data_IF_515897204175
#
_entry.id   IF_515897204175
#
_cell.length_a   1.000
_cell.length_b   1.000
_cell.length_c   1.000
_cell.angle_alpha   90.00
_cell.angle_beta   90.00
_cell.angle_gamma   90.00
#
_symmetry.space_group_name_H-M   'P 1'
#
loop_
_entity.id
_entity.type
_entity.pdbx_description
1 polymer ?
#
# COMPACT_ATOMS: atom_id res chain seq x y z
N UNK A 1 -7.22 -2.78 -23.50
CA UNK A 1 -7.46 -1.83 -22.75
C UNK A 1 -6.74 -2.05 -21.52
N UNK A 2 -5.80 -1.53 -20.96
CA UNK A 2 -4.87 -1.74 -19.87
C UNK A 2 -5.92 -1.26 -18.94
N UNK A 3 -6.36 -0.53 -18.35
CA UNK A 3 -6.91 0.96 -17.41
C UNK A 3 -7.31 -0.51 -16.36
N UNK A 4 -7.95 -1.33 -16.53
CA UNK A 4 -8.97 -2.49 -15.81
C UNK A 4 -7.74 -3.39 -15.11
N UNK A 5 -6.37 -3.77 -15.99
CA UNK A 5 -5.51 -4.82 -15.46
C UNK A 5 -4.90 -3.19 -14.28
N UNK A 6 -4.58 -2.04 -14.58
CA UNK A 6 -3.73 -1.47 -13.83
C UNK A 6 -4.51 -1.14 -12.96
N UNK A 7 -5.96 -1.06 -12.47
CA UNK A 7 -6.64 -0.85 -11.28
C UNK A 7 -6.67 -2.28 -10.43
N UNK A 8 -6.52 -3.07 -11.10
CA UNK A 8 -6.34 -4.76 -9.92
C UNK A 8 -4.90 -5.23 -9.18
N UNK A 9 -4.21 -4.10 -10.25
CA UNK A 9 -2.74 -4.52 -9.71
C UNK A 9 -2.83 -3.50 -8.54
N UNK A 10 -3.64 -2.30 -8.49
CA UNK A 10 -3.40 -1.16 -7.78
C UNK A 10 -4.46 -1.37 -6.64
N UNK A 11 -5.59 -1.89 -6.74
CA UNK A 11 -6.77 -2.43 -5.55
C UNK A 11 -6.05 -3.44 -4.87
N UNK A 12 -4.87 -4.47 -5.17
CA UNK A 12 -4.70 -5.34 -4.68
C UNK A 12 -2.96 -6.11 -4.42
N UNK A 13 -2.79 -4.63 -4.30
CA UNK A 13 -0.92 -4.42 -4.37
C UNK A 13 -0.39 -5.34 -3.39
N UNK A 14 0.67 -5.60 -2.96
CA UNK A 14 2.01 -6.62 -2.04
C UNK A 14 1.42 -5.73 -0.74
N UNK A 15 1.16 -7.20 0.28
CA UNK A 15 1.03 -6.58 1.56
C UNK A 15 2.04 -7.76 2.65
N UNK A 16 2.05 -7.76 3.85
CA UNK A 16 3.01 -8.20 4.50
C UNK A 16 2.01 -8.61 5.93
N UNK A 17 1.56 -9.68 5.98
CA UNK A 17 1.24 -10.16 7.47
C UNK A 17 2.19 -11.13 8.15
N UNK A 18 2.10 -10.77 9.79
CA UNK A 18 2.75 -11.00 10.96
C UNK A 18 1.88 -11.44 11.54
N UNK A 19 1.73 -12.40 12.36
CA UNK A 19 1.31 -13.09 13.39
C UNK A 19 1.73 -13.89 14.39
N UNK A 20 1.85 -13.16 15.62
CA UNK A 20 2.73 -14.25 16.71
C UNK A 20 1.71 -14.26 17.88
N UNK A 21 2.29 -15.44 18.42
CA UNK A 21 1.82 -15.27 19.54
C UNK A 21 3.62 -15.39 20.92
N UNK A 22 3.42 -15.71 21.87
CA UNK A 22 4.65 -15.24 22.86
C UNK A 22 5.78 -16.94 22.39
N UNK A 23 5.01 -17.70 21.72
CA UNK A 23 6.53 -18.61 21.13
C UNK A 23 6.63 -19.46 19.81
N UNK A 24 5.46 -18.18 19.16
CA UNK A 24 5.24 -18.69 17.31
C UNK A 24 5.01 -18.23 16.48
N UNK A 25 5.48 -17.74 15.44
CA UNK A 25 5.09 -16.48 14.51
C UNK A 25 4.89 -17.02 13.49
N UNK A 26 4.27 -16.18 12.07
CA UNK A 26 3.71 -17.06 11.13
C UNK A 26 3.77 -15.73 9.92
N UNK A 27 4.78 -15.42 9.31
CA UNK A 27 4.39 -14.57 8.16
C UNK A 27 3.75 -14.76 6.56
N UNK A 28 2.91 -13.93 6.33
CA UNK A 28 2.72 -14.35 4.99
C UNK A 28 2.57 -13.49 4.07
N UNK A 29 2.93 -13.10 2.67
CA UNK A 29 3.16 -12.16 1.82
C UNK A 29 1.94 -12.55 1.34
N UNK A 30 1.35 -10.87 0.76
CA UNK A 30 0.12 -11.47 0.15
C UNK A 30 0.12 -10.79 -1.36
N UNK A 31 -0.15 -11.11 -2.33
CA UNK A 31 -0.09 -10.27 -3.59
C UNK A 31 -1.38 -11.14 -4.43
N UNK A 32 -2.57 -9.67 -5.43
CA UNK A 32 -3.43 -10.29 -6.08
C UNK A 32 -4.46 -11.16 -5.30
N UNK A 33 -4.76 -10.83 -3.87
CA UNK A 33 -5.46 -11.61 -3.29
C UNK A 33 -5.30 -12.75 -2.51
N UNK A 34 -3.87 -13.20 -2.88
CA UNK A 34 -3.08 -14.81 -2.93
C UNK A 34 -2.27 -14.73 -1.98
N UNK A 35 -2.43 -15.77 -0.96
CA UNK A 35 -0.96 -16.02 -0.14
C UNK A 35 0.20 -16.19 -1.42
N UNK A 36 1.01 -15.13 -1.16
CA UNK A 36 2.12 -15.75 -2.74
C UNK A 36 3.17 -16.65 -2.11
N UNK A 37 3.73 -16.28 -0.79
CA UNK A 37 4.89 -16.87 0.33
C UNK A 37 4.04 -17.27 1.76
N UNK A 38 4.77 -17.88 2.57
CA UNK A 38 4.45 -17.81 3.91
C UNK A 38 5.89 -18.66 4.54
N UNK A 39 6.19 -18.01 5.64
CA UNK A 39 7.02 -18.53 6.64
C UNK A 39 6.53 -19.09 8.19
N UNK A 40 6.90 -20.31 8.19
CA UNK A 40 6.44 -20.37 9.94
C UNK A 40 7.71 -20.50 10.48
N UNK A 41 7.96 -19.66 12.08
CA UNK A 41 8.97 -19.76 13.04
C UNK A 41 8.71 -20.01 14.31
N UNK A 42 9.27 -20.99 14.64
CA UNK A 42 9.10 -22.15 15.97
C UNK A 42 10.45 -21.66 16.65
N UNK A 43 10.17 -20.62 17.46
CA UNK A 43 11.08 -20.77 18.61
C UNK A 43 11.09 -20.58 19.75
N UNK A 44 11.78 -20.95 20.43
CA UNK A 44 12.43 -21.98 21.58
C UNK A 44 11.94 -23.38 21.46
N UNK A 45 12.92 -24.31 22.12
CA UNK A 45 12.86 -25.36 22.58
C UNK A 45 11.97 -25.14 23.79
N UNK A 46 10.50 -25.74 23.97
CA UNK A 46 10.24 -25.87 25.14
C UNK A 46 10.86 -25.90 26.58
N UNK A 47 10.43 -24.72 27.29
CA UNK A 47 11.48 -24.77 27.94
C UNK A 47 10.81 -25.55 29.27
N UNK A 48 11.80 -26.67 29.75
CA UNK A 48 10.91 -28.05 30.43
C UNK A 48 11.08 -27.20 31.69
N UNK A 49 11.61 -26.26 32.15
CA UNK A 49 12.18 -25.57 33.50
C UNK A 49 10.18 -24.63 33.75
N UNK A 50 9.48 -24.84 32.76
CA UNK A 50 7.91 -24.12 32.73
C UNK A 50 7.36 -25.51 33.48
N UNK A 51 7.80 -26.84 32.71
CA UNK A 51 6.49 -28.14 33.49
C UNK A 51 6.94 -28.26 35.46
N UNK A 52 8.02 -28.10 36.12
CA UNK A 52 7.94 -28.08 36.99
C UNK A 52 7.37 -26.86 38.18
N UNK A 53 6.93 -25.39 37.31
CA UNK A 53 6.50 -24.66 38.67
C UNK A 53 5.40 -25.05 39.32
N UNK A 54 4.83 -25.66 40.64
CA UNK A 54 3.73 -25.27 41.46
C UNK A 54 4.19 -24.38 42.53
N UNK A 55 2.74 -23.44 41.99
CA UNK A 55 2.60 -22.27 42.86
C UNK A 55 2.66 -22.63 44.17
N UNK A 56 3.77 -22.51 45.65
CA UNK A 56 3.78 -22.52 46.81
C UNK A 56 3.13 -21.80 47.48
N UNK A 57 1.77 -22.27 48.19
CA UNK A 57 1.14 -21.35 48.54
C UNK A 57 1.55 -20.88 50.01
N UNK A 58 1.96 -19.69 49.73
CA UNK A 58 2.20 -19.01 51.19
C UNK A 58 3.30 -18.16 51.31
N UNK A 59 4.11 -18.15 49.97
CA UNK A 59 5.11 -16.59 49.84
C UNK A 59 4.67 -16.10 48.35
N UNK A 60 3.68 -15.18 48.54
CA UNK A 60 3.82 -14.56 47.20
C UNK A 60 5.18 -13.18 46.88
N UNK A 61 5.12 -13.31 46.16
CA UNK A 61 6.45 -12.23 45.61
C UNK A 61 7.42 -12.40 44.68
N UNK A 62 8.59 -13.00 45.44
CA UNK A 62 9.69 -12.89 44.89
C UNK A 62 10.29 -14.13 43.60
N UNK A 63 9.26 -15.32 43.71
CA UNK A 63 9.51 -16.21 42.79
C UNK A 63 8.65 -15.84 41.46
N UNK A 64 7.60 -15.58 41.92
CA UNK A 64 6.73 -15.13 40.72
C UNK A 64 7.31 -13.74 39.67
N UNK A 65 7.42 -12.88 40.58
CA UNK A 65 8.43 -11.66 39.55
C UNK A 65 9.67 -12.06 38.75
N UNK A 66 10.50 -13.43 39.58
CA UNK A 66 11.18 -13.82 38.45
C UNK A 66 11.02 -14.84 37.56
N UNK A 67 9.99 -15.65 38.02
CA UNK A 67 9.15 -16.49 36.69
C UNK A 67 8.28 -15.40 35.65
N UNK A 68 7.80 -14.34 35.99
CA UNK A 68 7.56 -13.43 34.86
C UNK A 68 8.45 -12.87 34.41
N UNK A 69 9.31 -12.59 34.85
CA UNK A 69 10.50 -11.55 33.37
C UNK A 69 11.43 -12.97 33.00
N UNK A 70 11.60 -13.88 33.17
CA UNK A 70 11.63 -15.01 32.52
C UNK A 70 10.77 -15.32 31.27
N UNK A 71 9.63 -14.78 31.46
CA UNK A 71 8.58 -15.38 30.48
C UNK A 71 8.55 -13.86 29.68
N UNK A 72 8.62 -12.80 30.07
CA UNK A 72 9.27 -11.73 29.53
C UNK A 72 10.46 -11.55 28.21
N UNK A 73 11.81 -12.18 28.73
CA UNK A 73 12.93 -12.61 28.35
C UNK A 73 12.66 -13.03 27.12
N UNK A 74 11.93 -14.26 27.34
CA UNK A 74 11.39 -15.65 26.06
C UNK A 74 11.00 -14.79 25.07
N UNK A 75 9.60 -14.52 25.51
CA UNK A 75 8.81 -13.28 24.53
C UNK A 75 9.79 -12.55 23.70
N UNK A 76 10.60 -11.95 24.32
CA UNK A 76 11.12 -10.85 23.39
C UNK A 76 12.78 -11.13 23.04
N UNK A 77 13.26 -12.56 23.59
CA UNK A 77 13.85 -13.48 22.90
C UNK A 77 13.25 -13.90 20.74
N UNK A 78 12.15 -14.13 21.31
CA UNK A 78 10.95 -14.73 20.00
C UNK A 78 10.75 -13.37 19.25
N UNK A 79 10.05 -12.03 20.10
CA UNK A 79 9.75 -11.14 18.79
C UNK A 79 10.89 -10.95 18.49
N UNK A 80 12.35 -10.75 18.46
CA UNK A 80 13.15 -10.55 18.13
C UNK A 80 13.79 -11.34 16.77
N UNK A 81 13.82 -12.56 16.82
CA UNK A 81 13.98 -13.77 15.94
C UNK A 81 12.99 -13.52 14.92
N UNK A 82 11.55 -13.33 14.95
CA UNK A 82 10.34 -13.33 14.33
C UNK A 82 10.39 -11.79 13.42
N UNK A 83 10.99 -11.15 14.04
CA UNK A 83 11.24 -9.19 13.14
C UNK A 83 12.83 -9.48 11.87
N UNK A 84 13.20 -10.34 12.72
CA UNK A 84 14.78 -10.57 11.92
C UNK A 84 14.31 -11.40 10.56
N UNK A 85 13.76 -12.20 11.01
CA UNK A 85 13.39 -13.15 9.78
C UNK A 85 11.90 -12.40 8.91
N UNK A 86 11.22 -11.49 9.57
CA UNK A 86 10.00 -11.06 8.50
C UNK A 86 10.70 -9.77 7.55
N UNK A 87 12.23 -9.26 8.36
CA UNK A 87 13.35 -8.52 7.29
C UNK A 87 13.66 -9.11 6.18
N UNK A 88 14.04 -10.29 6.26
CA UNK A 88 14.55 -11.35 5.31
C UNK A 88 13.18 -11.49 4.44
N UNK A 89 12.18 -11.84 4.94
CA UNK A 89 11.26 -12.76 4.25
C UNK A 89 10.69 -11.42 2.96
N UNK A 90 10.28 -10.43 3.48
CA UNK A 90 9.40 -9.29 3.52
C UNK A 90 10.06 -8.30 2.46
N UNK A 91 9.40 -8.63 0.60
CA UNK A 91 10.65 -7.67 -0.29
C UNK A 91 10.08 -6.41 0.16
N UNK A 92 10.76 -5.63 -0.43
CA UNK A 92 10.84 -3.63 -0.31
C UNK A 92 9.67 -2.89 -0.65
N UNK A 93 9.10 -4.11 -1.90
CA UNK A 93 7.65 -3.55 -1.91
C UNK A 93 6.51 -3.27 -1.89
N UNK A 94 6.61 -4.44 -0.64
CA UNK A 94 5.04 -4.24 0.30
C UNK A 94 4.68 -2.81 0.53
N UNK A 95 3.33 -2.60 0.30
CA UNK A 95 2.64 -1.53 0.58
C UNK A 95 2.34 -1.11 2.36
N UNK A 96 1.91 -2.49 3.15
CA UNK A 96 1.39 -1.99 4.56
C UNK A 96 2.17 -3.67 5.08
N UNK A 97 2.46 -3.27 6.66
CA UNK A 97 2.01 -4.88 7.48
C UNK A 97 1.08 -4.64 8.46
N UNK A 98 0.96 -6.13 8.03
CA UNK A 98 -0.18 -6.07 9.32
C UNK A 98 0.40 -6.98 9.99
N UNK A 99 -0.09 -6.43 11.50
CA UNK A 99 0.70 -7.32 12.59
C UNK A 99 -0.89 -7.96 13.33
N UNK A 100 -0.85 -9.27 13.79
CA UNK A 100 -1.53 -9.58 14.84
C UNK A 100 -1.21 -10.37 16.02
N UNK A 101 -1.12 -9.97 17.18
CA UNK A 101 -0.40 -10.25 18.20
C UNK A 101 -1.17 -10.25 19.59
N UNK A 102 -0.63 -10.79 20.69
CA UNK A 102 -1.63 -10.69 21.92
C UNK A 102 -0.67 -9.21 22.64
N UNK A 103 -1.51 -8.27 23.41
CA UNK A 103 -1.19 -7.21 23.73
C UNK A 103 -0.19 -7.11 24.53
N UNK A 104 0.14 -7.98 25.10
CA UNK A 104 1.91 -7.91 25.18
C UNK A 104 3.15 -8.24 24.64
N UNK A 105 2.96 -9.17 23.56
CA UNK A 105 3.67 -9.53 22.27
C UNK A 105 3.55 -8.39 21.33
N UNK A 106 2.56 -7.51 21.27
CA UNK A 106 1.96 -6.52 20.26
C UNK A 106 3.35 -5.47 20.82
N UNK A 107 3.02 -4.97 22.02
CA UNK A 107 3.96 -4.33 22.33
C UNK A 107 5.03 -4.14 22.52
N UNK A 108 5.71 -5.63 22.42
CA UNK A 108 7.07 -5.58 22.42
C UNK A 108 7.69 -5.79 20.72
N UNK A 109 6.71 -6.14 19.36
CA UNK A 109 7.10 -5.83 18.51
C UNK A 109 7.35 -5.23 18.46
N UNK A 110 6.20 -3.84 18.57
CA UNK A 110 6.50 -2.35 17.97
C UNK A 110 7.42 -1.64 19.00
N UNK A 111 7.91 -2.33 19.73
CA UNK A 111 9.35 -1.56 20.55
C UNK A 111 10.42 -2.01 19.74
N UNK A 112 10.43 -3.01 19.47
CA UNK A 112 11.20 -4.16 18.84
C UNK A 112 11.53 -3.79 17.31
N UNK A 113 10.47 -3.15 16.80
CA UNK A 113 10.70 -2.90 15.23
C UNK A 113 11.11 -2.28 14.51
N UNK A 114 12.31 -2.38 13.52
CA UNK A 114 12.95 -1.23 12.39
C UNK A 114 12.18 0.20 11.93
N UNK A 115 13.04 0.95 11.77
CA UNK A 115 12.07 1.95 11.65
C UNK A 115 11.80 1.42 9.90
N UNK A 116 12.49 1.02 9.07
CA UNK A 116 11.57 0.07 7.82
C UNK A 116 10.36 0.31 7.96
N UNK A 117 10.37 -1.44 8.78
CA UNK A 117 8.99 -1.84 8.95
C UNK A 117 8.25 -1.61 9.59
N UNK A 118 8.69 -0.36 10.46
CA UNK A 118 7.63 0.63 11.57
C UNK A 118 6.84 1.23 10.25
N UNK A 119 7.23 2.05 9.75
CA UNK A 119 7.06 2.56 8.63
C UNK A 119 5.50 1.93 7.74
N UNK A 120 5.60 0.83 7.47
CA UNK A 120 4.55 0.26 7.03
C UNK A 120 3.53 -0.63 7.49
N UNK A 121 3.75 -0.59 9.37
CA UNK A 121 3.08 -0.67 9.88
C UNK A 121 1.86 0.26 10.07
N UNK A 122 0.37 -0.17 9.07
CA UNK A 122 -0.78 0.88 9.68
C UNK A 122 -1.90 0.53 10.33
N UNK A 123 -1.75 -0.91 10.88
CA UNK A 123 -2.94 -1.23 11.65
C UNK A 123 -2.40 -2.97 12.77
N UNK A 124 -3.29 -3.11 14.07
CA UNK A 124 -2.88 -4.29 14.21
C UNK A 124 -4.23 -4.65 13.41
N UNK A 125 -4.49 -6.47 13.45
CA UNK A 125 -5.28 -7.31 13.19
C UNK A 125 -5.35 -8.44 13.92
N UNK A 126 -6.90 -8.68 14.45
CA UNK A 126 -6.74 -9.98 15.39
C UNK A 126 -7.24 -11.36 14.49
N UNK A 127 -5.91 -11.62 14.52
CA UNK A 127 -5.76 -13.13 14.14
C UNK A 127 -5.02 -13.89 15.01
N UNK A 128 -5.33 -15.28 15.26
CA UNK A 128 -5.05 -16.72 16.35
C UNK A 128 -3.46 -16.79 15.32
N UNK A 129 -2.54 -17.36 16.02
CA UNK A 129 -1.64 -18.31 14.96
C UNK A 129 -2.13 -19.34 14.47
N UNK A 130 -3.01 -20.13 14.75
CA UNK A 130 -4.08 -21.02 14.22
C UNK A 130 -4.97 -20.68 13.50
N UNK A 131 -5.30 -19.08 12.88
CA UNK A 131 -6.38 -19.18 11.95
C UNK A 131 -6.22 -19.78 10.37
N UNK A 132 -7.20 -20.11 10.25
CA UNK A 132 -7.06 -21.26 8.44
C UNK A 132 -6.91 -19.73 7.61
N UNK A 133 -5.92 -19.87 6.66
CA UNK A 133 -5.48 -18.93 5.74
C UNK A 133 -6.71 -18.74 4.83
N UNK A 134 -7.79 -18.76 4.57
CA UNK A 134 -8.85 -18.40 4.27
C UNK A 134 -9.60 -16.99 5.26
N UNK A 135 -9.44 -17.61 6.08
CA UNK A 135 -9.86 -16.85 7.09
C UNK A 135 -9.23 -15.43 7.35
N UNK A 136 -7.49 -15.91 7.54
CA UNK A 136 -6.51 -14.62 7.48
C UNK A 136 -6.79 -13.75 6.22
N UNK A 137 -7.26 -14.16 4.93
CA UNK A 137 -6.84 -13.46 3.84
C UNK A 137 -8.47 -12.60 3.67
N UNK A 138 -9.49 -13.62 3.75
CA UNK A 138 -10.87 -12.73 3.93
C UNK A 138 -10.89 -11.30 4.96
N UNK A 139 -9.96 -11.43 5.95
CA UNK A 139 -9.96 -10.71 6.73
C UNK A 139 -8.52 -9.05 6.59
N UNK A 140 -7.46 -9.57 6.08
CA UNK A 140 -6.66 -8.72 5.89
C UNK A 140 -7.24 -8.30 4.41
N UNK A 141 -7.54 -8.74 3.48
CA UNK A 141 -8.26 -8.06 2.37
C UNK A 141 -9.13 -6.86 2.59
N UNK A 142 -9.89 -6.88 3.68
CA UNK A 142 -10.61 -5.93 3.77
C UNK A 142 -10.41 -4.93 4.54
N UNK A 143 -9.26 -4.84 5.59
CA UNK A 143 -8.22 -4.18 6.30
C UNK A 143 -7.51 -3.32 5.06
N UNK A 144 -6.75 -4.39 4.22
CA UNK A 144 -5.88 -3.67 3.03
C UNK A 144 -6.86 -2.61 2.23
N UNK A 145 -7.92 -3.05 1.91
CA UNK A 145 -8.89 -2.50 0.75
C UNK A 145 -8.97 -0.83 1.26
N UNK A 146 -8.94 -0.93 3.07
CA UNK A 146 -9.34 0.29 3.48
C UNK A 146 -8.60 1.26 3.96
N UNK A 147 -7.07 0.35 4.01
CA UNK A 147 -6.13 1.48 4.48
C UNK A 147 -5.56 1.98 2.78
N UNK A 148 -6.00 1.21 1.76
CA UNK A 148 -5.46 1.78 0.36
C UNK A 148 -6.65 2.91 -0.20
N UNK A 149 -7.45 2.76 -0.15
CA UNK A 149 -8.50 3.72 0.07
C UNK A 149 -8.14 5.00 0.71
N UNK A 150 -8.27 4.78 1.81
CA UNK A 150 -7.56 5.95 3.00
C UNK A 150 -6.09 6.84 2.58
N UNK A 151 -5.26 6.09 1.95
CA UNK A 151 -4.02 6.11 1.16
C UNK A 151 -4.18 7.14 -0.13
N UNK A 152 -5.45 6.64 -0.93
CA UNK A 152 -5.57 7.50 -2.18
C UNK A 152 -6.52 8.41 -1.78
N UNK A 153 -7.30 8.34 -1.08
CA UNK A 153 -8.13 9.79 -0.71
C UNK A 153 -7.44 10.92 -0.24
N UNK A 154 -6.27 10.43 0.56
CA UNK A 154 -5.16 11.35 1.46
C UNK A 154 -4.52 12.18 0.02
N UNK A 155 -3.97 11.09 -0.49
CA UNK A 155 -2.99 11.47 -1.53
C UNK A 155 -3.33 12.68 -2.92
N UNK A 156 -5.16 12.41 -3.12
CA UNK A 156 -5.79 12.57 -4.09
C UNK A 156 -5.81 14.43 -3.14
N UNK A 157 -6.45 14.46 -2.02
CA UNK A 157 -6.04 16.11 -1.43
C UNK A 157 -5.05 16.72 -1.07
N UNK A 158 -4.15 16.06 -0.96
CA UNK A 158 -2.51 16.76 -1.14
C UNK A 158 -2.56 17.16 -2.22
N UNK A 159 -2.55 16.76 -3.11
CA UNK A 159 -2.23 16.96 -4.71
C UNK A 159 -3.15 17.85 -5.12
N UNK A 160 -4.67 18.50 -4.82
CA UNK A 160 -5.22 19.34 -4.95
C UNK A 160 -4.66 20.45 -3.74
N UNK A 161 -4.14 20.35 -3.06
CA UNK A 161 -3.68 21.49 -2.06
C UNK A 161 -2.19 21.99 -2.95
N UNK A 162 -1.12 20.88 -2.99
CA UNK A 162 -0.14 21.35 -3.70
C UNK A 162 -0.60 22.11 -5.31
N UNK A 163 -1.26 21.88 -5.88
CA UNK A 163 -1.63 22.19 -7.12
C UNK A 163 -1.98 23.94 -6.66
N UNK A 164 -2.87 24.44 -5.88
CA UNK A 164 -3.20 25.75 -5.58
C UNK A 164 -1.99 26.43 -5.10
N UNK A 165 -0.68 25.42 -4.01
CA UNK A 165 0.29 26.17 -3.73
C UNK A 165 1.35 27.36 -4.59
N UNK A 166 2.22 27.87 -3.89
CA UNK A 166 2.63 29.05 -4.31
C UNK A 166 3.90 28.11 -5.57
N UNK A 167 4.15 26.85 -4.93
CA UNK A 167 5.29 26.02 -5.72
C UNK A 167 4.36 24.77 -5.68
N UNK A 168 4.03 24.65 -6.92
CA UNK A 168 3.02 24.22 -7.69
C UNK A 168 3.74 22.65 -7.97
N UNK A 169 3.26 21.85 -7.15
CA UNK A 169 4.10 20.15 -7.47
C UNK A 169 3.03 19.80 -7.31
N UNK A 170 1.84 20.13 -8.03
CA UNK A 170 0.85 19.05 -8.76
C UNK A 170 -0.05 19.88 -9.81
N UNK A 171 -0.74 19.30 -10.82
CA UNK A 171 -1.56 19.63 -11.58
C UNK A 171 -2.76 19.15 -12.02
N UNK A 172 -3.78 19.78 -12.20
CA UNK A 172 -5.11 19.45 -12.21
C UNK A 172 -5.95 19.29 -13.33
N UNK A 173 -6.59 18.52 -13.42
CA UNK A 173 -7.70 18.53 -14.71
C UNK A 173 -6.87 18.21 -16.06
N UNK A 174 -7.66 17.50 -16.95
CA UNK A 174 -7.25 16.35 -18.06
C UNK A 174 -6.05 17.16 -19.00
N UNK A 175 -6.17 18.49 -19.12
CA UNK A 175 -4.99 19.35 -20.23
C UNK A 175 -3.60 19.42 -19.67
N UNK A 176 -3.87 19.80 -18.10
CA UNK A 176 -2.29 20.06 -17.20
C UNK A 176 -1.51 18.30 -16.95
N UNK A 177 -2.90 17.92 -16.85
CA UNK A 177 -2.35 16.02 -16.21
C UNK A 177 -1.80 15.94 -18.07
N UNK A 178 -1.90 15.87 -19.38
CA UNK A 178 -1.39 15.26 -20.25
C UNK A 178 -0.81 15.80 -20.43
N UNK A 179 -0.59 17.39 -20.35
CA UNK A 179 0.94 17.91 -20.75
C UNK A 179 1.78 17.57 -19.61
N UNK A 180 2.07 17.14 -18.92
CA UNK A 180 2.99 16.88 -17.28
C UNK A 180 3.02 15.61 -18.09
N UNK A 181 2.51 14.62 -18.09
CA UNK A 181 2.85 13.55 -18.52
C UNK A 181 3.66 13.42 -19.97
N UNK A 182 3.10 13.90 -20.90
CA UNK A 182 3.85 14.10 -22.21
C UNK A 182 5.39 14.80 -22.30
N UNK A 183 5.14 15.63 -21.40
CA UNK A 183 6.65 16.59 -21.03
C UNK A 183 7.60 15.60 -20.18
N UNK A 184 7.24 14.36 -19.94
CA UNK A 184 8.25 13.58 -18.42
C UNK A 184 8.25 14.02 -17.25
N UNK A 185 7.54 15.16 -17.01
CA UNK A 185 7.15 16.10 -15.63
C UNK A 185 6.06 14.82 -14.86
N UNK A 186 5.27 14.35 -15.05
CA UNK A 186 5.09 13.46 -13.68
C UNK A 186 5.63 12.17 -13.24
N UNK A 187 5.66 11.95 -12.20
CA UNK A 187 5.55 11.48 -10.58
C UNK A 187 4.68 9.89 -11.09
N UNK A 188 3.51 10.65 -10.51
CA UNK A 188 2.18 9.87 -10.21
C UNK A 188 1.07 10.64 -10.46
N UNK A 189 0.26 9.48 -11.60
CA UNK A 189 -0.86 10.04 -12.20
C UNK A 189 -2.19 9.70 -11.26
N UNK A 190 -3.17 10.61 -10.67
CA UNK A 190 -4.20 10.45 -10.32
C UNK A 190 -5.17 10.13 -10.46
N UNK A 191 -6.11 9.09 -10.79
CA UNK A 191 -7.73 9.42 -11.20
C UNK A 191 -8.44 8.90 -10.48
N UNK A 192 -9.71 9.71 -10.70
CA UNK A 192 -10.75 9.60 -9.91
C UNK A 192 -11.79 8.05 -10.81
N UNK A 193 -12.04 7.56 -9.99
CA UNK A 193 -13.15 6.29 -10.60
C UNK A 193 -14.26 7.17 -11.65
N UNK A 194 -14.47 8.38 -11.22
CA UNK A 194 -15.69 9.14 -11.85
C UNK A 194 -15.12 10.04 -13.33
N UNK A 195 -13.38 9.91 -13.18
CA UNK A 195 -12.97 10.84 -14.47
C UNK A 195 -13.32 9.73 -15.17
N UNK A 196 -14.26 10.82 -16.58
CA UNK A 196 -14.64 10.47 -17.64
C UNK A 196 -14.04 11.76 -18.38
N UNK A 197 -13.74 12.08 -20.06
CA UNK A 197 -13.13 13.02 -20.78
C UNK A 197 -12.80 12.44 -21.92
N UNK A 198 -13.14 13.14 -22.88
CA UNK A 198 -12.83 13.31 -24.77
C UNK A 198 -11.63 13.76 -25.04
N UNK A 199 -11.40 13.08 -25.82
CA UNK A 199 -9.64 13.59 -26.35
C UNK A 199 -9.44 13.14 -27.49
N UNK A 200 -8.15 13.10 -28.33
CA UNK A 200 -7.92 12.98 -29.55
C UNK A 200 -6.57 12.46 -29.83
N UNK A 201 -6.01 12.07 -30.75
CA UNK A 201 -4.69 11.88 -30.99
C UNK A 201 -4.30 11.91 -32.58
N UNK A 202 -2.97 12.12 -32.73
CA UNK A 202 -2.25 12.70 -33.81
C UNK A 202 -1.58 11.23 -34.54
N UNK A 203 -2.17 10.64 -35.56
CA UNK A 203 -1.56 9.77 -36.34
C UNK A 203 -0.11 10.50 -36.75
N UNK A 204 0.49 11.91 -36.94
CA UNK A 204 1.88 11.38 -36.92
C UNK A 204 2.68 12.21 -36.21
N UNK A 205 2.64 12.38 -34.99
CA UNK A 205 3.51 12.86 -33.50
C UNK A 205 2.51 12.05 -32.94
N UNK A 206 1.72 11.07 -32.82
CA UNK A 206 1.49 10.33 -31.86
C UNK A 206 0.87 10.98 -30.37
N UNK A 207 1.18 12.43 -30.25
CA UNK A 207 0.85 13.49 -29.25
C UNK A 207 -0.81 13.53 -29.12
N UNK A 208 -1.53 13.11 -27.91
CA UNK A 208 -2.55 13.30 -27.35
C UNK A 208 -3.30 14.76 -27.06
N UNK A 209 -4.59 15.09 -27.28
CA UNK A 209 -4.81 16.22 -26.57
C UNK A 209 -6.22 16.16 -25.95
N UNK A 210 -6.34 16.90 -25.13
CA UNK A 210 -7.65 17.05 -24.53
C UNK A 210 -8.95 17.45 -25.00
N UNK A 211 -10.13 17.47 -24.49
CA UNK A 211 -11.35 18.05 -25.38
C UNK A 211 -11.36 17.81 -26.90
N UNK A 212 -12.11 18.71 -27.28
CA UNK A 212 -12.60 18.65 -29.02
C UNK A 212 -11.24 18.75 -29.72
N UNK A 213 -11.61 17.62 -30.84
CA UNK A 213 -10.41 17.55 -32.37
C UNK A 213 -10.28 18.47 -32.23
N UNK A 214 -8.79 18.80 -32.84
CA UNK A 214 -8.84 20.33 -34.03
C UNK A 214 -8.98 19.54 -35.35
N UNK A 215 -9.03 20.78 -36.04
CA UNK A 215 -8.84 20.58 -37.73
C UNK A 215 -6.80 19.89 -38.28
N UNK A 216 -6.46 20.80 -37.22
CA UNK A 216 -4.75 20.43 -37.69
C UNK A 216 -4.19 20.13 -36.13
N UNK A 217 -2.98 19.05 -36.44
CA UNK A 217 -2.87 19.06 -34.74
C UNK A 217 -1.79 20.44 -34.57
N UNK A 218 -1.88 20.45 -33.08
CA UNK A 218 -1.48 21.40 -32.76
C UNK A 218 0.03 21.67 -32.10
N UNK A 219 0.59 19.96 -31.70
CA UNK A 219 1.63 20.25 -31.82
C UNK A 219 2.68 20.12 -33.58
N UNK A 220 2.33 19.34 -34.48
CA UNK A 220 2.94 19.10 -35.54
C UNK A 220 2.07 19.84 -36.80
N UNK A 221 1.43 20.51 -36.96
CA UNK A 221 0.42 20.80 -38.15
C UNK A 221 -0.35 19.44 -38.81
N UNK A 222 -0.38 18.35 -38.84
CA UNK A 222 -0.91 17.64 -39.89
C UNK A 222 -2.33 16.92 -39.40
N UNK A 223 -3.27 16.86 -40.33
CA UNK A 223 -4.32 17.03 -40.61
C UNK A 223 -4.79 15.38 -39.71
N UNK A 224 -4.28 14.05 -39.67
CA UNK A 224 -4.61 12.96 -39.94
C UNK A 224 -4.58 12.85 -37.84
N UNK A 225 -6.18 13.38 -37.23
CA UNK A 225 -6.06 13.02 -36.15
C UNK A 225 -7.09 12.17 -35.73
N UNK A 226 -7.17 11.79 -35.18
CA UNK A 226 -8.17 10.16 -34.35
C UNK A 226 -8.89 10.99 -33.32
N UNK A 227 -9.88 10.78 -33.05
CA UNK A 227 -11.17 10.77 -31.64
C UNK A 227 -10.53 9.89 -30.85
N UNK A 228 -10.48 10.33 -29.38
CA UNK A 228 -10.18 9.32 -28.07
C UNK A 228 -11.16 9.67 -27.12
N UNK A 229 -12.53 8.81 -27.45
CA UNK A 229 -13.73 8.86 -26.35
C UNK A 229 -13.71 8.74 -24.76
N UNK A 230 -12.03 7.63 -24.65
CA UNK A 230 -11.72 7.26 -23.09
C UNK A 230 -10.56 7.66 -23.42
N UNK A 231 -10.20 9.34 -22.56
CA UNK A 231 -8.96 9.73 -22.06
C UNK A 231 -8.63 9.23 -20.53
N UNK A 232 -9.75 8.28 -19.91
CA UNK A 232 -8.79 7.62 -19.19
C UNK A 232 -7.84 6.77 -19.35
N UNK A 233 -8.38 5.83 -20.00
CA UNK A 233 -7.70 4.48 -21.05
C UNK A 233 -6.39 4.58 -21.82
N UNK A 234 -6.34 6.04 -21.83
CA UNK A 234 -5.86 6.94 -22.94
C UNK A 234 -3.92 7.36 -21.49
N UNK A 235 -5.04 8.19 -20.90
CA UNK A 235 -3.93 8.48 -20.21
C UNK A 235 -3.04 7.54 -19.10
N UNK A 236 -3.82 6.51 -18.81
CA UNK A 236 -3.24 5.59 -17.83
C UNK A 236 -2.27 4.66 -18.83
N UNK A 237 -2.92 3.72 -19.92
CA UNK A 237 -1.51 3.51 -21.11
C UNK A 237 -0.58 3.98 -20.85
N UNK A 238 -0.59 6.05 -21.16
CA UNK A 238 0.47 6.70 -21.37
C UNK A 238 1.09 6.74 -19.89
N UNK A 239 0.87 6.69 -18.81
CA UNK A 239 1.49 6.90 -17.56
C UNK A 239 2.15 5.85 -17.25
N UNK A 240 1.61 4.59 -17.61
CA UNK A 240 2.06 3.13 -17.38
C UNK A 240 3.82 2.88 -18.56
N UNK A 241 3.59 3.30 -19.66
CA UNK A 241 4.48 3.40 -20.83
C UNK A 241 5.57 4.23 -20.56
N UNK A 242 5.41 5.66 -19.78
CA UNK A 242 6.58 6.26 -19.46
C UNK A 242 7.37 5.91 -17.82
N UNK A 243 6.62 4.53 -17.25
CA UNK A 243 6.90 4.41 -16.00
C UNK A 243 6.57 5.53 -14.96
N UNK A 244 5.15 6.10 -15.08
CA UNK A 244 4.95 6.94 -13.92
C UNK A 244 3.90 6.06 -13.27
N UNK A 245 3.47 6.12 -11.96
CA UNK A 245 3.01 6.09 -11.12
C UNK A 245 1.33 5.97 -11.15
N UNK A 246 0.07 5.12 -11.18
CA UNK A 246 -0.67 5.49 -11.31
C UNK A 246 -1.53 5.20 -10.24
N UNK A 247 -2.51 6.26 -9.48
CA UNK A 247 -3.09 5.78 -8.37
C UNK A 247 -4.72 5.58 -8.52
N UNK A 248 -5.58 5.19 -8.20
CA UNK A 248 -7.36 5.04 -8.65
C UNK A 248 -7.43 5.84 -7.44
N UNK A 249 -8.89 6.48 -7.28
CA UNK A 249 -9.25 6.81 -6.08
C UNK A 249 -11.00 6.36 -6.53
N UNK A 250 -11.05 6.14 -5.20
CA UNK A 250 -12.80 6.10 -5.14
C UNK A 250 -12.96 7.68 -4.22
N UNK A 251 -14.30 7.97 -4.74
CA UNK A 251 -14.97 8.97 -3.77
C UNK A 251 -14.13 10.20 -3.13
N UNK A 252 -13.74 10.77 -4.29
CA UNK A 252 -12.68 12.02 -4.06
C UNK A 252 -13.59 13.50 -4.55
N UNK A 253 -14.28 13.66 -4.04
CA UNK A 253 -15.04 15.37 -4.00
C UNK A 253 -14.17 16.08 -4.55
N UNK A 254 -12.99 16.30 -4.10
CA UNK A 254 -11.97 17.34 -4.03
C UNK A 254 -11.51 17.02 -5.58
N UNK A 255 -11.09 16.16 -5.71
CA UNK A 255 -10.33 16.01 -6.82
C UNK A 255 -11.46 15.91 -8.31
N UNK A 256 -12.81 15.45 -8.10
CA UNK A 256 -14.09 15.33 -9.10
C UNK A 256 -14.38 16.59 -9.12
N UNK A 257 -14.49 17.64 -8.27
CA UNK A 257 -14.50 19.46 -8.48
C UNK A 257 -13.46 19.60 -9.48
N UNK A 258 -12.09 19.42 -9.44
CA UNK A 258 -11.36 19.84 -10.34
C UNK A 258 -10.89 19.08 -11.41
N UNK A 259 -11.91 18.09 -12.06
CA UNK A 259 -11.76 17.54 -13.10
C UNK A 259 -11.40 15.92 -13.18
N UNK A 260 -11.34 15.22 -11.87
CA UNK A 260 -11.26 14.52 -11.28
C UNK A 260 -10.19 13.41 -12.00
N UNK A 261 -8.98 14.53 -12.45
CA UNK A 261 -7.86 13.68 -12.26
C UNK A 261 -6.47 15.36 -12.21
N UNK A 262 -5.67 14.53 -11.26
CA UNK A 262 -3.91 15.08 -11.24
C UNK A 262 -3.27 14.71 -11.41
N UNK A 263 -1.73 15.49 -11.51
CA UNK A 263 -0.39 14.72 -11.68
C UNK A 263 0.09 15.49 -10.33
N UNK A 264 1.10 14.13 -9.80
CA UNK A 264 1.94 14.99 -8.84
C UNK A 264 2.91 15.30 -9.71
N UNK A 265 4.08 16.38 -9.47
CA UNK A 265 5.13 16.65 -10.16
C UNK A 265 6.69 16.13 -9.84
N UNK A 266 7.77 15.42 -10.37
CA UNK A 266 8.96 15.09 -10.25
C UNK A 266 9.41 16.09 -9.34
N UNK A 267 10.61 15.74 -8.11
CA UNK A 267 10.95 16.73 -8.12
C UNK A 267 12.11 17.25 -8.71
N UNK A 268 12.30 18.59 -8.50
CA UNK A 268 13.23 19.48 -9.19
C UNK A 268 14.74 19.20 -8.41
#
# INVERSE_FOLDING_TARGET
FIYPLARIADDYGRYGILISSGKQARLMLVHLGRVEAEAGIITAPDDDTAKGYQPRKGRLGWNDERHQRHLDDLVSKHVKAAIREAQRFFPGDINFLLVAAEKGTLAEIQRQMPAGLKKLLETTAKFDIKSPDKRVLEISLSIFKELENRGSQKMAREAVVLAKSKVSRAVLGTKASLSALQDGRAEILIVSERFAGDGWQCNGCLKLGAAAKPRVCIYCGRREINRRPDMKEEMVSLALGYGVGVEFVENSPELDANGGIAVLLKRR
#
